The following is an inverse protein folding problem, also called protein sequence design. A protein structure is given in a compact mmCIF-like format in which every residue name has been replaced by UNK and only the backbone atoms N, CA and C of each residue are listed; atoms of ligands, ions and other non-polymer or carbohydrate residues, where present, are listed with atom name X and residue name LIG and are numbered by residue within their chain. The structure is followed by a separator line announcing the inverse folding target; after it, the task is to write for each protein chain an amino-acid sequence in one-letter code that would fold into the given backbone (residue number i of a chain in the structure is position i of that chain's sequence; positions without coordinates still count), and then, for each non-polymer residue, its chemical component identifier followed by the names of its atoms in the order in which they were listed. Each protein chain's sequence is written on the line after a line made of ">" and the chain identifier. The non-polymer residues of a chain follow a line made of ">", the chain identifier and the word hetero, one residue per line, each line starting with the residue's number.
data_IF_804704888239
#
_entry.id   IF_804704888239
#
_cell.length_a   1.000
_cell.length_b   1.000
_cell.length_c   1.000
_cell.angle_alpha   90.00
_cell.angle_beta   90.00
_cell.angle_gamma   90.00
#
_symmetry.space_group_name_H-M   'P 1'
#
loop_
_entity.id
_entity.type
_entity.pdbx_description
1 polymer ?
#
# COMPACT_ATOMS: atom_id res chain seq x y z
N UNK A 1 -39.91 -12.03 -3.07
CA UNK A 1 -39.15 -10.64 -4.05
C UNK A 1 -38.05 -11.22 -4.87
N UNK A 2 -38.26 -11.18 -6.30
CA UNK A 2 -37.49 -11.30 -7.21
C UNK A 2 -35.91 -10.55 -6.72
N UNK A 3 -34.81 -11.59 -7.38
CA UNK A 3 -33.40 -10.94 -7.03
C UNK A 3 -33.29 -10.47 -8.25
N UNK A 4 -32.32 -9.18 -8.30
CA UNK A 4 -31.78 -8.67 -9.66
C UNK A 4 -30.99 -9.97 -10.44
N UNK A 5 -31.38 -9.13 -11.24
CA UNK A 5 -30.26 -10.17 -12.13
C UNK A 5 -28.93 -9.53 -12.10
N UNK A 6 -27.62 -9.83 -11.21
CA UNK A 6 -26.35 -9.55 -11.28
C UNK A 6 -25.16 -10.83 -11.25
N UNK A 7 -24.57 -10.57 -12.41
CA UNK A 7 -23.62 -11.70 -12.61
C UNK A 7 -22.46 -11.42 -11.64
N UNK A 8 -21.97 -12.02 -10.74
CA UNK A 8 -20.72 -11.50 -10.12
C UNK A 8 -19.55 -11.69 -10.83
N UNK A 9 -19.75 -12.84 -11.61
CA UNK A 9 -18.57 -13.63 -12.51
C UNK A 9 -18.13 -12.20 -13.82
N UNK A 10 -19.19 -11.22 -13.97
CA UNK A 10 -18.91 -10.15 -14.40
C UNK A 10 -18.70 -9.06 -13.99
N UNK A 11 -18.46 -8.91 -12.76
CA UNK A 11 -18.44 -7.76 -11.81
C UNK A 11 -16.83 -7.35 -11.25
N UNK A 12 -16.19 -6.50 -11.81
CA UNK A 12 -15.12 -5.39 -11.70
C UNK A 12 -14.74 -5.77 -10.25
N UNK A 13 -15.78 -5.12 -9.39
CA UNK A 13 -15.78 -4.88 -8.35
C UNK A 13 -15.39 -6.01 -6.95
N UNK A 14 -16.15 -7.35 -7.63
CA UNK A 14 -16.27 -8.93 -7.36
C UNK A 14 -14.84 -8.98 -7.34
N UNK A 15 -13.91 -9.27 -8.49
CA UNK A 15 -12.71 -10.23 -8.64
C UNK A 15 -11.69 -9.12 -8.01
N UNK A 16 -11.84 -7.55 -8.17
CA UNK A 16 -10.75 -7.28 -7.52
C UNK A 16 -10.73 -6.92 -5.83
N UNK A 17 -12.09 -7.03 -4.78
CA UNK A 17 -12.41 -7.79 -4.04
C UNK A 17 -11.44 -8.73 -3.49
N UNK A 18 -11.93 -9.79 -4.23
CA UNK A 18 -11.07 -11.07 -4.27
C UNK A 18 -9.81 -11.39 -4.06
N UNK A 19 -9.53 -10.53 -4.95
CA UNK A 19 -7.77 -10.70 -5.08
C UNK A 19 -7.09 -10.10 -4.36
N UNK A 20 -7.81 -8.45 -3.85
CA UNK A 20 -7.20 -8.12 -2.71
C UNK A 20 -6.95 -8.62 -1.40
N UNK A 21 -8.38 -9.41 -0.84
CA UNK A 21 -7.96 -9.98 -0.21
C UNK A 21 -7.17 -10.94 0.30
N UNK A 22 -6.86 -11.86 -0.85
CA UNK A 22 -6.10 -12.92 -0.72
C UNK A 22 -4.36 -12.00 -1.13
N UNK A 23 -3.84 -11.13 -2.03
CA UNK A 23 -3.05 -10.12 -1.77
C UNK A 23 -2.92 -9.99 -0.05
N UNK A 24 -3.77 -9.45 0.38
CA UNK A 24 -3.54 -9.24 1.77
C UNK A 24 -3.24 -10.17 2.78
N UNK A 25 -4.17 -11.55 2.14
CA UNK A 25 -3.97 -12.38 3.02
C UNK A 25 -2.28 -12.88 3.35
N UNK A 26 -1.56 -12.91 2.07
CA UNK A 26 -0.40 -13.76 1.92
C UNK A 26 0.41 -12.11 2.28
N UNK A 27 0.14 -10.92 2.00
CA UNK A 27 1.40 -10.59 2.60
C UNK A 27 1.41 -10.46 4.15
N UNK A 28 0.20 -10.73 4.96
CA UNK A 28 0.05 -11.02 6.50
C UNK A 28 0.76 -11.50 6.91
N UNK A 29 1.30 -12.64 6.16
CA UNK A 29 2.37 -13.59 7.04
C UNK A 29 3.60 -12.93 7.08
N UNK A 30 3.90 -11.74 6.49
CA UNK A 30 5.43 -11.20 6.42
C UNK A 30 5.36 -10.02 7.39
N UNK A 31 4.15 -9.45 7.22
CA UNK A 31 3.74 -8.40 7.99
C UNK A 31 4.06 -8.61 9.65
N UNK A 32 3.03 -9.87 9.91
CA UNK A 32 3.65 -10.04 11.70
C UNK A 32 4.50 -10.53 11.77
N UNK A 33 5.63 -10.75 11.07
CA UNK A 33 6.92 -10.80 11.91
C UNK A 33 7.17 -9.58 12.11
N UNK A 34 6.82 -8.56 11.83
CA UNK A 34 7.38 -6.99 12.13
C UNK A 34 6.05 -6.51 13.09
N UNK A 35 5.01 -7.30 13.32
CA UNK A 35 3.93 -6.90 14.23
C UNK A 35 3.14 -5.07 13.26
N UNK A 36 3.33 -4.90 11.96
CA UNK A 36 2.64 -4.24 10.74
C UNK A 36 1.24 -4.72 10.43
N UNK A 37 1.04 -3.83 9.81
CA UNK A 37 -0.41 -3.48 9.46
C UNK A 37 -0.27 -3.30 7.78
N UNK A 38 -1.56 -3.65 6.49
CA UNK A 38 -1.46 -3.39 5.65
C UNK A 38 -1.02 -1.83 5.54
N UNK A 39 -1.09 -1.26 6.39
CA UNK A 39 -1.48 0.72 5.93
C UNK A 39 -0.47 1.21 6.52
N UNK A 40 0.42 0.53 7.38
CA UNK A 40 1.62 0.63 7.69
C UNK A 40 2.68 0.46 6.69
N UNK A 41 2.28 -0.84 6.02
CA UNK A 41 3.22 -0.80 4.76
C UNK A 41 3.06 0.06 3.86
N UNK A 42 1.71 0.53 3.12
CA UNK A 42 1.78 1.61 2.72
C UNK A 42 2.36 3.06 2.74
N UNK A 43 2.00 3.11 3.95
CA UNK A 43 3.07 4.42 4.43
C UNK A 43 4.48 4.25 4.10
N UNK A 44 4.88 3.24 4.81
CA UNK A 44 6.55 3.29 4.56
C UNK A 44 6.60 3.01 2.83
N UNK A 45 5.99 2.52 1.94
CA UNK A 45 6.49 2.15 0.67
C UNK A 45 6.46 3.41 -0.14
N UNK A 46 5.07 4.47 0.16
CA UNK A 46 5.06 6.21 -0.54
C UNK A 46 5.95 6.46 0.01
N UNK A 47 6.81 6.18 1.59
CA UNK A 47 7.57 7.57 1.85
C UNK A 47 8.74 7.04 0.77
N UNK A 48 8.94 5.84 0.72
CA UNK A 48 10.35 5.17 0.05
C UNK A 48 10.17 5.31 -1.66
N UNK A 49 9.07 5.05 -2.55
CA UNK A 49 8.84 5.02 -3.47
C UNK A 49 8.24 6.48 -4.40
N UNK A 50 7.65 7.15 -3.54
CA UNK A 50 6.72 8.04 -4.62
C UNK A 50 7.09 9.34 -4.11
N UNK A 51 7.96 9.96 -2.76
CA UNK A 51 9.25 11.20 -2.76
C UNK A 51 7.67 11.46 -1.66
N UNK A 52 7.06 11.33 -1.14
CA UNK A 52 5.86 11.53 0.36
C UNK A 52 6.61 11.88 0.91
N UNK A 53 6.65 13.27 1.71
CA UNK A 53 7.20 13.48 2.74
C UNK A 53 6.70 14.21 3.67
N UNK A 54 5.47 14.31 3.40
CA UNK A 54 4.03 15.03 4.73
C UNK A 54 3.14 14.08 4.55
N UNK A 55 2.63 14.22 6.16
CA UNK A 55 1.42 13.19 6.84
C UNK A 55 0.27 13.86 5.77
N UNK A 56 0.18 14.90 5.21
CA UNK A 56 -0.97 15.13 4.74
C UNK A 56 -0.72 14.70 3.02
N UNK A 57 0.41 14.77 2.60
CA UNK A 57 0.39 13.87 0.94
C UNK A 57 -0.05 12.12 1.18
N UNK A 58 0.71 12.08 2.67
CA UNK A 58 0.16 10.25 3.05
C UNK A 58 -1.72 10.40 2.30
N UNK A 59 -2.08 11.34 2.95
CA UNK A 59 -3.38 11.09 2.98
C UNK A 59 -4.16 10.82 1.31
N UNK A 60 -3.88 10.94 0.29
CA UNK A 60 -3.95 10.92 -0.89
C UNK A 60 -3.68 9.26 -1.61
N UNK A 61 -2.74 8.68 -0.67
CA UNK A 61 -2.05 7.32 -1.54
C UNK A 61 -2.10 5.82 -0.41
N UNK A 62 -3.02 6.43 0.83
CA UNK A 62 -3.78 5.66 2.05
C UNK A 62 -4.71 5.70 2.12
N UNK A 63 -5.72 4.40 2.84
CA UNK A 63 -6.96 4.58 3.45
C UNK A 63 -6.75 4.91 4.74
N UNK A 64 -7.82 5.55 5.23
CA UNK A 64 -8.23 6.51 6.46
C UNK A 64 -8.25 7.70 6.31
N UNK A 65 -8.26 8.00 7.65
CA UNK A 65 -8.50 9.85 8.17
C UNK A 65 -7.40 9.68 8.12
N UNK A 66 -6.98 11.35 8.80
CA UNK A 66 -5.84 11.84 9.53
C UNK A 66 -5.65 11.39 10.71
N UNK A 67 -7.01 11.03 11.85
CA UNK A 67 -6.63 10.60 12.84
C UNK A 67 -5.89 9.25 12.94
N UNK A 68 -6.18 8.03 12.00
CA UNK A 68 -5.61 6.83 11.82
C UNK A 68 -4.10 6.96 11.25
N UNK A 69 -4.11 7.66 10.38
CA UNK A 69 -2.68 7.67 9.64
C UNK A 69 -1.91 8.57 10.88
N UNK A 70 -2.59 9.19 11.68
CA UNK A 70 -1.58 10.12 12.76
C UNK A 70 -1.23 8.54 13.46
N UNK A 71 -1.94 8.08 13.89
CA UNK A 71 -1.56 7.28 15.29
C UNK A 71 -0.42 6.04 14.44
N UNK A 72 -0.59 5.74 13.41
CA UNK A 72 0.17 4.54 12.45
C UNK A 72 1.38 5.18 12.11
N UNK A 73 1.68 6.80 11.61
CA UNK A 73 2.54 6.87 12.20
C UNK A 73 3.51 7.16 13.00
N UNK A 74 2.81 7.83 14.26
CA UNK A 74 3.41 7.47 15.57
C UNK A 74 4.11 6.16 16.14
N UNK A 75 3.38 4.78 15.31
CA UNK A 75 3.95 3.85 16.07
C UNK A 75 5.03 3.50 15.08
N UNK A 76 4.98 3.73 13.93
CA UNK A 76 6.21 3.55 12.84
C UNK A 76 7.19 4.40 13.16
N UNK A 77 7.02 5.38 13.81
CA UNK A 77 8.09 6.41 14.38
C UNK A 77 8.79 5.46 16.02
N UNK A 78 7.73 5.33 16.60
CA UNK A 78 7.87 5.02 17.77
C UNK A 78 8.95 3.51 17.65
N UNK A 79 8.90 2.66 16.57
CA UNK A 79 9.55 1.50 16.21
C UNK A 79 11.17 1.94 15.58
N UNK A 80 11.26 2.80 14.99
CA UNK A 80 12.31 3.47 14.58
C UNK A 80 12.44 3.03 13.15
N UNK A 81 11.49 3.05 12.67
CA UNK A 81 11.28 3.15 11.21
C UNK A 81 11.38 4.42 10.48
N UNK A 82 10.82 5.35 10.81
CA UNK A 82 10.79 6.58 10.37
C UNK A 82 10.40 7.74 11.70
N UNK A 83 11.41 8.66 11.08
CA UNK A 83 11.60 9.87 12.05
C UNK A 83 10.66 11.07 10.91
N UNK A 84 10.35 12.40 12.08
CA UNK A 84 9.78 13.51 11.98
C UNK A 84 10.77 14.38 12.13
N UNK A 85 11.18 15.05 11.21
CA UNK A 85 12.00 16.47 10.91
C UNK A 85 11.58 17.64 10.60
N UNK A 86 11.68 18.73 11.35
CA UNK A 86 11.53 19.99 10.63
C UNK A 86 11.71 20.01 9.03
N UNK A 87 11.11 20.82 8.63
CA UNK A 87 10.89 21.69 6.96
C UNK A 87 11.93 22.86 7.23
N UNK A 88 12.88 22.10 6.47
CA UNK A 88 14.13 23.62 5.69
C UNK A 88 13.63 24.64 5.83
N UNK A 89 12.65 24.44 4.39
CA UNK A 89 12.16 26.08 4.12
C UNK A 89 10.54 26.36 5.01
N UNK A 90 9.84 25.51 6.09
CA UNK A 90 9.08 25.99 6.82
C UNK A 90 8.67 25.40 7.42
N UNK A 91 9.44 26.10 8.95
CA UNK A 91 9.55 25.49 10.66
C UNK A 91 8.09 24.96 10.80
N UNK A 92 7.27 25.13 10.42
CA UNK A 92 6.05 24.50 10.53
C UNK A 92 5.61 24.03 10.51
N UNK A 93 6.19 22.60 9.36
CA UNK A 93 5.48 22.16 8.45
C UNK A 93 6.75 20.72 9.13
N UNK A 94 6.28 19.38 9.54
CA UNK A 94 6.97 18.74 9.63
C UNK A 94 6.74 17.79 8.39
N UNK A 95 8.79 17.12 8.24
CA UNK A 95 8.70 16.31 6.82
C UNK A 95 8.74 14.48 7.85
N UNK A 96 8.27 13.55 7.01
CA UNK A 96 8.81 12.36 7.55
C UNK A 96 9.52 11.97 6.45
N UNK A 97 10.55 10.97 7.30
CA UNK A 97 11.66 10.34 6.63
C UNK A 97 11.88 9.08 7.43
N UNK A 98 12.20 8.07 6.23
CA UNK A 98 12.73 6.72 6.75
C UNK A 98 13.76 6.56 7.66
N UNK A 99 14.00 6.34 8.69
CA UNK A 99 15.41 5.64 9.28
C UNK A 99 15.79 4.53 8.64
N UNK A 100 17.36 4.71 8.14
CA UNK A 100 18.23 3.17 7.76
C UNK A 100 17.60 1.94 8.10
N UNK A 101 16.79 1.37 9.21
CA UNK A 101 16.15 0.59 9.49
C UNK A 101 14.97 0.47 8.42
N UNK A 102 14.23 1.35 9.01
CA UNK A 102 13.06 1.74 7.90
C UNK A 102 12.82 1.42 6.22
N UNK A 103 13.98 2.16 5.59
CA UNK A 103 14.49 1.64 4.55
C UNK A 103 14.97 -0.05 4.10
N UNK A 104 15.68 -0.31 4.97
CA UNK A 104 16.12 -2.29 5.39
C UNK A 104 14.71 -2.77 5.29
N UNK A 105 13.82 -2.64 6.17
CA UNK A 105 12.38 -3.15 6.52
C UNK A 105 11.35 -3.33 5.35
N UNK A 106 11.90 -1.96 4.42
CA UNK A 106 10.63 -1.30 3.80
C UNK A 106 11.22 -2.40 2.34
N UNK A 107 12.17 -2.64 1.54
CA UNK A 107 12.68 -3.43 0.78
C UNK A 107 12.75 -5.35 1.42
N UNK A 108 12.70 -5.08 2.07
CA UNK A 108 12.20 -6.30 2.26
C UNK A 108 10.56 -6.79 2.19
N UNK A 109 9.95 -6.26 2.68
CA UNK A 109 8.58 -5.67 1.98
C UNK A 109 8.18 -5.69 0.81
N UNK A 110 8.74 -4.79 0.37
CA UNK A 110 8.66 -5.15 -0.88
C UNK A 110 9.33 -6.35 -2.22
N UNK A 111 10.17 -6.96 -0.96
CA UNK A 111 10.50 -8.26 -2.24
C UNK A 111 9.48 -9.50 -1.59
N UNK A 112 8.68 -9.28 -1.03
CA UNK A 112 7.75 -10.46 -0.51
C UNK A 112 6.75 -9.85 -1.00
N UNK A 113 5.96 -8.40 -1.26
CA UNK A 113 5.27 -7.85 -2.62
C UNK A 113 5.26 -8.39 -3.54
N UNK A 114 6.83 -8.20 -4.33
CA UNK A 114 6.90 -9.01 -5.81
C UNK A 114 6.81 -10.20 -6.01
N UNK A 115 7.24 -11.27 -4.82
CA UNK A 115 6.47 -12.78 -4.67
C UNK A 115 5.15 -12.97 -4.82
N UNK A 116 4.70 -12.15 -3.83
CA UNK A 116 2.87 -12.22 -3.96
C UNK A 116 2.04 -12.09 -5.45
N UNK A 117 2.99 -10.81 -6.29
CA UNK A 117 2.44 -10.64 -6.99
C UNK A 117 2.39 -11.48 -8.73
N UNK A 118 3.64 -12.69 -8.04
CA UNK A 118 4.20 -13.86 -9.05
C UNK A 118 3.11 -14.62 -8.68
N UNK A 119 2.46 -14.47 -7.73
CA UNK A 119 1.62 -16.08 -7.21
C UNK A 119 0.33 -15.86 -7.73
N UNK A 120 0.25 -14.40 -7.44
CA UNK A 120 -1.07 -13.75 -8.18
C UNK A 120 -1.41 -14.36 -9.97
N UNK A 121 -0.26 -13.81 -10.44
CA UNK A 121 -0.33 -13.64 -12.01
C UNK A 121 0.45 -15.18 -12.17
N UNK A 122 0.27 -16.12 -11.92
CA UNK A 122 1.24 -17.27 -11.90
C UNK A 122 0.76 -18.31 -13.10
N UNK A 123 -0.71 -17.49 -13.58
CA UNK A 123 -1.80 -18.45 -14.46
C UNK A 123 -1.79 -17.89 -15.87
N UNK A 124 -1.62 -16.81 -15.87
CA UNK A 124 -0.78 -15.62 -16.90
C UNK A 124 0.54 -15.66 -17.77
N UNK A 125 0.62 -15.71 -19.07
CA UNK A 125 1.51 -15.18 -19.50
C UNK A 125 2.14 -13.94 -19.25
N UNK A 126 3.25 -13.81 -19.66
CA UNK A 126 4.24 -12.47 -18.96
C UNK A 126 3.06 -11.56 -19.93
N UNK A 127 3.04 -11.54 -21.37
CA UNK A 127 2.40 -11.12 -22.15
C UNK A 127 0.99 -10.57 -21.44
N UNK A 128 0.28 -11.39 -20.99
CA UNK A 128 -0.86 -10.83 -20.41
C UNK A 128 -0.68 -10.06 -19.00
N UNK A 129 0.15 -10.49 -18.34
CA UNK A 129 0.13 -9.80 -17.19
C UNK A 129 1.04 -8.57 -17.37
N UNK A 130 1.46 -7.87 -18.75
CA UNK A 130 2.04 -6.88 -18.54
C UNK A 130 1.05 -6.19 -19.28
N UNK A 131 -0.01 -6.70 -19.98
CA UNK A 131 -1.26 -6.27 -20.40
C UNK A 131 -2.16 -5.87 -19.27
N UNK A 132 -2.29 -6.43 -18.56
CA UNK A 132 -3.48 -6.65 -17.04
C UNK A 132 -3.01 -5.22 -16.26
N UNK A 133 -1.19 -5.29 -16.20
CA UNK A 133 -0.61 -3.45 -15.34
C UNK A 133 -1.28 -2.55 -16.52
N UNK A 134 -1.48 -2.49 -17.79
CA UNK A 134 -1.26 -1.54 -18.67
C UNK A 134 -3.28 -1.38 -18.63
N UNK A 135 -3.97 -2.02 -18.66
CA UNK A 135 -4.98 -1.83 -18.37
C UNK A 135 -5.87 -1.02 -17.27
N UNK A 136 -5.17 -1.47 -16.13
CA UNK A 136 -5.05 -1.16 -14.69
C UNK A 136 -4.98 -0.07 -14.80
N UNK A 137 -3.77 0.68 -15.28
CA UNK A 137 -3.30 1.92 -15.23
C UNK A 137 -4.33 3.06 -16.33
N UNK A 138 -5.15 2.51 -16.88
CA UNK A 138 -6.44 3.02 -17.75
C UNK A 138 -7.87 2.90 -17.10
N UNK A 139 -8.13 2.27 -16.20
CA UNK A 139 -8.91 2.89 -15.61
C UNK A 139 -8.91 4.09 -14.25
N UNK A 140 -9.73 4.89 -14.50
CA UNK A 140 -10.26 6.18 -13.78
C UNK A 140 -10.19 5.75 -12.47
N UNK A 141 -8.97 5.97 -11.71
CA UNK A 141 -9.46 5.75 -10.10
C UNK A 141 -9.21 7.55 -9.52
N UNK A 142 -9.60 8.61 -9.77
CA UNK A 142 -9.77 9.77 -9.51
C UNK A 142 -10.95 9.96 -8.63
N UNK A 143 -12.23 8.85 -8.84
CA UNK A 143 -13.20 9.41 -8.51
C UNK A 143 -13.22 9.51 -6.44
#
# INVERSE_FOLDING_TARGET
>A
MEKQNFELQKSLGYHFNIIFINIKKSMEIKLKDYNLTHLQFSILINLYKNNVTTQKELLKYTYGDETSITRLVDRLESKGYLKRVQSPEDKRKKMLLLTEEGVVLTEELITSAKKVNSEITANLSKEESTLLLELLQKIDISM
#
